data_IF_554961694032
#
_entry.id   IF_554961694032
#
_cell.length_a   1.000
_cell.length_b   1.000
_cell.length_c   1.000
_cell.angle_alpha   90.00
_cell.angle_beta   90.00
_cell.angle_gamma   90.00
#
_symmetry.space_group_name_H-M   'P 1'
#
loop_
_entity.id
_entity.type
_entity.pdbx_description
1 polymer ?
#
# COMPACT_ATOMS: atom_id res chain seq x y z
N UNK A 1 -9.01 -2.14 -15.57
CA UNK A 1 -7.99 -0.95 -14.94
C UNK A 1 -7.68 -0.88 -13.80
N UNK A 2 -8.77 -0.75 -12.73
CA UNK A 2 -8.73 -0.58 -11.28
C UNK A 2 -8.24 -1.75 -10.55
N UNK A 3 -8.35 -2.95 -10.98
CA UNK A 3 -7.80 -4.17 -10.48
C UNK A 3 -6.07 -4.19 -10.91
N UNK A 4 -6.28 -3.98 -11.89
CA UNK A 4 -4.93 -3.74 -12.39
C UNK A 4 -3.93 -2.88 -11.35
N UNK A 5 -4.29 -1.42 -10.89
CA UNK A 5 -3.58 -0.52 -9.90
C UNK A 5 -3.74 -0.91 -8.64
N UNK A 6 -4.67 -2.24 -8.22
CA UNK A 6 -5.00 -2.40 -6.99
C UNK A 6 -3.75 -3.67 -6.76
N UNK A 7 -3.71 -4.69 -7.42
CA UNK A 7 -2.65 -5.38 -7.78
C UNK A 7 -1.30 -5.10 -7.84
N UNK A 8 -1.31 -4.37 -8.30
CA UNK A 8 0.13 -2.67 -7.84
C UNK A 8 0.21 -2.61 -6.95
N UNK A 9 -0.47 -2.30 -6.12
CA UNK A 9 -0.43 -1.67 -4.82
C UNK A 9 -0.41 -2.67 -3.75
N UNK A 10 -0.67 -3.63 -3.86
CA UNK A 10 -0.48 -4.86 -3.16
C UNK A 10 1.41 -5.71 -3.95
N UNK A 11 1.41 -5.56 -4.49
CA UNK A 11 2.83 -5.97 -5.18
C UNK A 11 3.70 -4.62 -4.73
N UNK A 12 3.68 -3.62 -4.42
CA UNK A 12 5.02 -2.66 -4.16
C UNK A 12 5.26 -2.96 -2.79
N UNK A 13 4.46 -2.81 -2.16
CA UNK A 13 5.63 -3.76 -0.56
C UNK A 13 6.15 -4.73 -0.93
N UNK A 14 6.01 -5.93 -1.60
CA UNK A 14 6.32 -7.11 -1.07
C UNK A 14 7.78 -6.90 -2.26
N UNK A 15 8.03 -6.61 -3.68
CA UNK A 15 9.06 -5.78 -4.32
C UNK A 15 9.59 -4.82 -3.61
N UNK A 16 9.51 -3.94 -2.58
CA UNK A 16 10.41 -3.07 -2.25
C UNK A 16 11.16 -3.97 -0.61
N UNK A 17 10.12 -5.13 -0.08
CA UNK A 17 10.48 -6.09 0.64
C UNK A 17 11.97 -6.55 0.11
N UNK A 18 11.63 -7.33 -0.84
CA UNK A 18 12.49 -8.44 -1.38
C UNK A 18 13.41 -7.70 -2.21
N UNK A 19 13.30 -6.33 -2.28
CA UNK A 19 14.28 -5.70 -2.88
C UNK A 19 15.66 -5.58 -1.87
N UNK A 20 15.11 -5.00 -0.81
CA UNK A 20 15.69 -4.81 0.54
C UNK A 20 16.40 -5.58 1.36
N UNK A 21 15.80 -6.72 1.28
CA UNK A 21 16.16 -8.20 1.83
C UNK A 21 17.28 -8.80 0.86
N UNK A 22 17.36 -8.37 0.09
CA UNK A 22 18.32 -8.82 -1.24
C UNK A 22 19.89 -7.84 -1.33
N UNK A 23 19.83 -6.79 -0.21
CA UNK A 23 20.70 -6.03 -0.38
C UNK A 23 21.00 -4.99 -1.69
N UNK A 24 20.01 -5.30 -2.71
CA UNK A 24 19.81 -4.24 -3.90
C UNK A 24 19.56 -3.18 -3.88
N UNK A 25 18.97 -2.69 -2.63
CA UNK A 25 18.04 -1.60 -2.69
C UNK A 25 18.21 -0.82 -1.50
N UNK A 26 19.45 0.28 -1.16
CA UNK A 26 19.08 0.90 0.13
C UNK A 26 17.95 1.35 0.69
N UNK A 27 18.37 1.06 1.99
CA UNK A 27 16.97 1.49 3.08
C UNK A 27 16.53 2.93 2.43
N UNK A 28 17.44 4.36 2.26
CA UNK A 28 17.30 5.55 2.09
C UNK A 28 16.36 5.16 0.74
N UNK A 29 16.10 4.52 -0.52
CA UNK A 29 15.91 4.94 -1.54
C UNK A 29 14.35 3.72 -1.35
N UNK A 30 14.76 2.56 -0.32
CA UNK A 30 13.07 1.76 -0.10
C UNK A 30 12.19 2.59 0.22
N UNK A 31 12.35 3.59 1.36
CA UNK A 31 11.76 4.56 2.48
C UNK A 31 11.30 5.67 0.95
N UNK A 32 11.77 6.27 0.23
CA UNK A 32 11.82 7.11 -0.76
C UNK A 32 10.76 6.22 -1.80
N UNK A 33 10.18 5.52 -2.19
CA UNK A 33 9.77 4.66 -2.53
C UNK A 33 8.15 4.07 -2.37
N UNK A 34 8.41 3.88 -0.81
CA UNK A 34 7.23 2.71 -0.10
C UNK A 34 6.27 4.38 0.58
N UNK A 35 7.04 5.30 0.72
CA UNK A 35 6.12 6.55 1.74
C UNK A 35 5.28 7.21 0.40
N UNK A 36 5.84 7.40 -0.82
CA UNK A 36 4.57 7.74 -1.40
C UNK A 36 3.30 6.66 -2.15
N UNK A 37 4.22 5.87 -2.52
CA UNK A 37 3.07 4.56 -2.52
C UNK A 37 1.77 4.57 -1.50
N UNK A 38 2.50 4.02 -0.01
CA UNK A 38 1.83 4.37 0.75
C UNK A 38 0.51 5.37 0.74
N UNK A 39 0.75 6.90 0.52
CA UNK A 39 0.31 8.00 0.59
C UNK A 39 -1.08 8.05 -0.70
N UNK A 40 -0.17 7.18 -2.00
CA UNK A 40 -1.56 7.12 -2.93
C UNK A 40 -2.25 5.62 -2.34
N UNK A 41 -1.72 4.75 -1.58
CA UNK A 41 -2.81 3.87 -1.48
C UNK A 41 -3.74 4.28 -0.36
N UNK A 42 -3.69 4.94 0.53
CA UNK A 42 -4.20 5.84 1.64
C UNK A 42 -5.40 6.86 0.98
N UNK A 43 -5.30 7.56 -0.08
CA UNK A 43 -6.41 8.00 -0.93
C UNK A 43 -7.07 7.33 -1.48
N UNK A 44 -6.53 6.32 -2.19
CA UNK A 44 -7.48 5.18 -3.23
C UNK A 44 -8.13 4.58 -1.70
N UNK A 45 -8.03 4.19 -0.64
CA UNK A 45 -8.50 3.52 0.39
C UNK A 45 -9.61 4.29 0.71
N UNK A 46 -9.49 5.61 1.31
CA UNK A 46 -10.58 6.40 1.60
C UNK A 46 -11.07 6.91 1.00
N UNK A 47 -10.86 7.05 -0.19
CA UNK A 47 -11.79 7.18 -1.41
C UNK A 47 -12.96 6.28 -1.75
N UNK A 48 -12.04 5.02 -1.87
CA UNK A 48 -13.31 3.64 -1.93
C UNK A 48 -13.97 3.38 -0.71
N UNK A 49 -13.16 4.02 0.68
CA UNK A 49 -14.32 4.06 1.54
C UNK A 49 -15.57 5.27 1.38
N UNK A 50 -15.46 6.18 1.44
CA UNK A 50 -16.16 7.50 1.05
C UNK A 50 -17.20 6.96 0.00
N UNK A 51 -16.68 5.97 -0.87
CA UNK A 51 -17.85 5.72 -2.15
C UNK A 51 -18.78 4.14 -1.66
N UNK A 52 -18.18 3.29 -0.58
CA UNK A 52 -18.86 2.56 -0.11
C UNK A 52 -19.99 2.92 0.89
N UNK A 53 -19.78 4.09 1.93
CA UNK A 53 -20.30 4.54 2.61
C UNK A 53 -21.44 5.23 2.02
N UNK A 54 -21.85 5.56 0.36
CA UNK A 54 -22.30 6.60 -0.60
C UNK A 54 -21.86 8.06 0.10
N UNK A 55 -21.46 8.33 0.60
CA UNK A 55 -20.75 9.59 0.22
C UNK A 55 -20.63 10.16 -0.61
N UNK A 56 -19.88 9.74 -2.08
CA UNK A 56 -19.60 10.04 -3.26
C UNK A 56 -19.91 9.10 -4.31
N UNK A 57 -20.36 9.95 -5.13
CA UNK A 57 -21.30 8.54 -5.80
C UNK A 57 -19.99 8.77 -7.28
N UNK A 58 -18.98 8.18 -7.14
CA UNK A 58 -18.21 7.80 -7.93
C UNK A 58 -18.37 6.51 -9.17
N UNK A 59 -19.50 6.59 -10.15
CA UNK A 59 -19.02 5.86 -10.90
C UNK A 59 -18.59 5.22 -11.65
N UNK A 60 -17.84 4.38 -10.78
CA UNK A 60 -16.58 3.24 -11.69
C UNK A 60 -17.33 2.47 -11.76
N UNK A 61 -16.98 1.60 -13.02
CA UNK A 61 -17.60 0.85 -14.14
C UNK A 61 -17.24 -0.92 -13.96
N UNK A 62 -16.77 -0.94 -12.38
CA UNK A 62 -16.62 -2.17 -11.96
C UNK A 62 -16.01 -2.16 -10.18
N UNK A 63 -16.66 -3.41 -9.41
CA UNK A 63 -16.73 -4.06 -8.53
C UNK A 63 -14.93 -4.29 -8.35
N UNK A 64 -13.94 -3.35 -7.45
CA UNK A 64 -12.94 -3.49 -6.99
C UNK A 64 -12.48 -4.12 -5.54
N UNK A 65 -11.36 -4.68 -5.36
CA UNK A 65 -10.85 -5.08 -4.01
C UNK A 65 -11.15 -4.16 -2.93
N UNK A 66 -10.61 -3.01 -3.52
CA UNK A 66 -10.99 -2.02 -2.51
C UNK A 66 -11.66 -0.88 -2.48
N UNK A 67 -12.39 -0.81 -3.44
CA UNK A 67 -13.46 0.27 -3.80
C UNK A 67 -14.66 -0.77 -4.38
N UNK A 68 -15.65 -1.14 -3.36
CA UNK A 68 -16.87 -1.83 -3.64
C UNK A 68 -17.96 -1.37 -2.49
N UNK A 69 -19.11 -2.58 -2.70
CA UNK A 69 -19.81 -2.02 -1.45
C UNK A 69 -20.09 -3.19 -0.55
N UNK A 70 -19.18 -4.03 -0.56
CA UNK A 70 -18.87 -5.34 -0.27
C UNK A 70 -18.43 -5.30 0.75
N UNK A 71 -18.58 -6.17 2.29
CA UNK A 71 -18.22 -5.71 3.38
C UNK A 71 -16.73 -6.34 3.25
N UNK A 72 -16.36 -7.22 2.79
CA UNK A 72 -15.24 -7.75 2.34
C UNK A 72 -13.73 -6.50 2.29
N UNK A 73 -14.81 -5.62 1.58
CA UNK A 73 -13.35 -4.45 0.80
C UNK A 73 -13.57 -3.64 1.80
N UNK A 74 -14.23 -3.50 3.00
CA UNK A 74 -13.74 -2.48 4.49
C UNK A 74 -12.59 -3.34 4.77
N UNK A 75 -12.63 -4.58 4.49
CA UNK A 75 -11.47 -5.30 5.99
C UNK A 75 -10.37 -5.69 5.21
N UNK A 76 -10.05 -6.05 4.04
CA UNK A 76 -9.52 -5.51 3.00
C UNK A 76 -8.03 -4.53 3.25
N UNK A 77 -8.46 -3.41 3.27
CA UNK A 77 -8.01 -1.95 3.44
C UNK A 77 -7.17 -2.05 4.97
N UNK A 78 -7.59 -2.70 5.85
CA UNK A 78 -6.65 -2.57 7.01
C UNK A 78 -5.25 -3.51 6.92
N UNK A 79 -5.73 -4.89 6.23
CA UNK A 79 -4.69 -5.69 6.07
C UNK A 79 -4.01 -5.20 4.92
N UNK A 80 -4.09 -4.62 4.28
CA UNK A 80 -3.10 -3.64 3.26
C UNK A 80 -2.62 -2.89 3.88
N UNK A 81 -2.99 -1.68 4.90
CA UNK A 81 -2.25 -0.92 5.73
C UNK A 81 -1.36 -2.02 6.67
N UNK A 82 -1.80 -2.33 7.32
CA UNK A 82 -0.68 -3.94 7.93
C UNK A 82 0.79 -4.01 7.20
N UNK A 83 0.40 -4.32 5.64
CA UNK A 83 1.35 -5.06 5.07
C UNK A 83 2.23 -3.80 4.94
N UNK A 84 1.99 -2.30 4.56
CA UNK A 84 3.00 -1.26 4.25
C UNK A 84 3.26 -0.71 5.35
N UNK A 85 2.76 -1.25 6.69
CA UNK A 85 3.53 -0.26 8.09
C UNK A 85 4.55 -1.62 8.23
N UNK A 86 4.42 -3.09 8.01
CA UNK A 86 5.49 -4.02 8.48
C UNK A 86 6.42 -3.85 7.38
N UNK A 87 6.30 -3.31 6.56
CA UNK A 87 7.75 -3.23 5.46
C UNK A 87 8.18 -2.15 5.60
N UNK A 88 7.22 -1.02 6.20
CA UNK A 88 8.26 0.42 6.54
C UNK A 88 9.21 0.12 7.84
N UNK A 89 8.37 -0.39 8.68
CA UNK A 89 8.91 -0.84 9.94
C UNK A 89 10.60 -1.68 9.84
N UNK A 90 10.45 -2.89 8.92
CA UNK A 90 11.31 -3.56 8.23
C UNK A 90 12.88 -2.47 7.83
N UNK A 91 12.23 -2.08 7.07
CA UNK A 91 12.95 -1.07 6.10
C UNK A 91 13.97 0.25 7.12
N UNK A 92 12.68 0.81 8.16
CA UNK A 92 13.46 1.71 8.85
C UNK A 92 14.71 0.96 10.19
N UNK A 93 13.87 -0.18 10.18
CA UNK A 93 14.91 -1.03 10.91
C UNK A 93 16.12 -1.67 10.38
N UNK A 94 15.81 -1.63 9.19
CA UNK A 94 18.09 -1.56 8.40
C UNK A 94 18.51 -0.43 8.23
N UNK A 95 17.73 0.69 7.93
CA UNK A 95 17.71 2.30 8.25
C UNK A 95 19.34 1.87 9.03
N UNK A 96 18.45 1.91 10.60
CA UNK A 96 19.22 1.92 11.77
C UNK A 96 20.24 0.81 11.60
N UNK A 97 20.80 0.12 10.98
CA UNK A 97 21.84 -0.95 10.95
C UNK A 97 22.97 -0.87 10.10
N UNK A 98 22.50 -0.18 9.12
CA UNK A 98 23.51 0.69 8.17
C UNK A 98 24.03 1.64 8.26
N UNK A 99 23.18 2.57 9.35
CA UNK A 99 23.70 3.71 9.83
C UNK A 99 24.80 4.12 11.00
N UNK A 100 25.61 2.94 12.00
CA UNK A 100 26.28 2.91 12.20
C UNK A 100 27.55 1.67 12.38
N UNK A 101 28.42 2.71 11.41
CA UNK A 101 29.70 2.84 11.04
C UNK A 101 29.84 3.89 10.78
#
# INVERSE_FOLDING_TARGET
>A
MVAALELLMLTIPWLVFSLVRSERLSATLACGLILPSFIIFLVGLISGWLCAIGVINLNWPASTIFVGNQWWNLATGPIVIMLYLFVMSEVCTLKRHDGRY
#
